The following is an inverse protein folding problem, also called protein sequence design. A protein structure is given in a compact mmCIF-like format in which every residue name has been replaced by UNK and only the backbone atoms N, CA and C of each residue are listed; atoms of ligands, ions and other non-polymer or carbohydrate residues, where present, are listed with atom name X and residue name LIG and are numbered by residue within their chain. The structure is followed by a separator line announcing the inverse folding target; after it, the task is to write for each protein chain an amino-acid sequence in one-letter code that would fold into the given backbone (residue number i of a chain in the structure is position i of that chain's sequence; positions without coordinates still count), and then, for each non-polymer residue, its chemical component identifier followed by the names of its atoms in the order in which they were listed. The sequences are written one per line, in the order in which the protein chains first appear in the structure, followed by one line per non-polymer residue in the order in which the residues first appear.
data_IF_471449619639
#
_entry.id   IF_471449619639
#
_cell.length_a   1.000
_cell.length_b   1.000
_cell.length_c   1.000
_cell.angle_alpha   90.00
_cell.angle_beta   90.00
_cell.angle_gamma   90.00
#
_symmetry.space_group_name_H-M   'P 1'
#
loop_
_entity.id
_entity.type
_entity.pdbx_description
1 polymer ?
#
# COMPACT_ATOMS: atom_id res chain seq x y z
N UNK A 1 -5.27 -9.52 -7.59
CA UNK A 1 -4.65 -8.79 -8.10
C UNK A 1 -3.05 -9.30 -7.77
N UNK A 2 -2.53 -8.98 -8.87
CA UNK A 2 -0.68 -9.63 -8.73
C UNK A 2 -0.09 -8.80 -7.82
N UNK A 3 0.79 -9.45 -7.14
CA UNK A 3 2.04 -8.18 -6.59
C UNK A 3 2.74 -7.43 -6.92
N UNK A 4 3.31 -7.89 -8.40
CA UNK A 4 4.23 -7.12 -8.94
C UNK A 4 3.17 -5.66 -9.77
N UNK A 5 2.36 -5.98 -9.52
CA UNK A 5 1.19 -5.25 -10.19
C UNK A 5 0.87 -4.05 -9.16
N UNK A 6 0.68 -4.39 -8.08
CA UNK A 6 0.38 -3.58 -7.38
C UNK A 6 1.55 -2.46 -6.69
N UNK A 7 3.14 -3.44 -6.60
CA UNK A 7 4.10 -2.80 -6.50
C UNK A 7 4.47 -1.59 -7.55
N UNK A 8 4.08 -1.80 -8.70
CA UNK A 8 4.53 -0.84 -10.18
C UNK A 8 3.09 0.16 -9.59
N UNK A 9 2.36 -0.17 -9.38
CA UNK A 9 0.95 1.09 -9.28
C UNK A 9 1.41 2.03 -7.93
N UNK A 10 2.17 1.48 -6.64
CA UNK A 10 2.83 1.93 -5.33
C UNK A 10 4.14 2.92 -6.08
N UNK A 11 4.84 2.67 -6.98
CA UNK A 11 5.68 3.39 -7.37
C UNK A 11 5.36 4.85 -8.10
N UNK A 12 4.33 4.37 -8.89
CA UNK A 12 3.82 5.72 -9.78
C UNK A 12 3.60 7.06 -9.09
N UNK A 13 3.33 6.59 -7.24
CA UNK A 13 2.97 7.81 -6.75
C UNK A 13 4.15 8.36 -6.16
N UNK A 14 5.71 7.44 -5.96
CA UNK A 14 6.80 7.98 -5.06
C UNK A 14 7.62 6.71 -4.98
N UNK A 15 8.56 7.03 -4.74
CA UNK A 15 9.88 6.36 -4.19
C UNK A 15 9.59 5.51 -3.06
N UNK A 16 9.30 3.77 -3.40
CA UNK A 16 8.89 3.45 -2.35
C UNK A 16 10.26 2.71 -1.36
N UNK A 17 10.02 3.06 0.27
CA UNK A 17 11.68 2.48 0.87
C UNK A 17 11.07 1.09 1.00
N UNK A 18 10.26 1.14 1.70
CA UNK A 18 9.62 -0.45 2.18
C UNK A 18 8.24 -0.92 1.18
N UNK A 19 8.38 -2.21 0.60
CA UNK A 19 7.01 -2.90 0.13
C UNK A 19 7.06 -4.39 0.59
N UNK A 20 5.76 -4.20 1.49
CA UNK A 20 5.42 -5.55 2.14
C UNK A 20 4.49 -6.39 1.54
N UNK A 21 4.09 -7.24 0.71
CA UNK A 21 3.10 -7.67 0.44
C UNK A 21 2.70 -9.43 1.06
N UNK A 22 1.45 -9.24 1.47
CA UNK A 22 0.85 -10.46 2.20
C UNK A 22 -0.07 -11.42 1.45
N UNK A 23 0.06 -11.89 0.22
CA UNK A 23 -0.85 -12.53 -0.62
C UNK A 23 -1.75 -13.57 -0.25
N UNK A 24 -1.13 -14.17 1.00
CA UNK A 24 -2.58 -15.18 1.82
C UNK A 24 -3.96 -13.94 2.35
N UNK A 25 -3.35 -12.73 3.46
CA UNK A 25 -4.31 -11.92 3.71
C UNK A 25 -4.76 -10.49 2.62
N UNK A 26 -4.33 -10.62 1.46
CA UNK A 26 -4.69 -9.59 0.43
C UNK A 26 -4.25 -8.28 0.95
N UNK A 27 -2.95 -8.42 1.63
CA UNK A 27 -3.11 -6.91 2.26
C UNK A 27 -1.45 -6.42 2.10
N UNK A 28 -0.94 -5.26 1.92
CA UNK A 28 0.11 -4.67 1.73
C UNK A 28 0.43 -3.32 2.52
N UNK A 29 1.55 -3.58 2.75
CA UNK A 29 2.12 -2.79 3.45
C UNK A 29 3.32 -2.01 2.89
N UNK A 30 2.96 -0.24 2.37
CA UNK A 30 3.99 0.43 1.56
C UNK A 30 4.47 1.31 2.58
N UNK A 31 5.52 1.82 2.42
CA UNK A 31 6.57 3.00 3.29
C UNK A 31 7.27 3.77 1.94
N UNK A 32 6.60 5.47 2.77
CA UNK A 32 7.30 6.49 1.14
C UNK A 32 7.86 6.77 2.17
N UNK A 33 9.00 7.73 1.60
CA UNK A 33 10.03 8.44 1.86
C UNK A 33 9.61 9.81 2.94
N UNK A 34 8.58 10.67 2.39
CA UNK A 34 8.30 11.41 2.19
C UNK A 34 6.50 11.26 2.83
N UNK A 35 5.69 11.93 3.93
CA UNK A 35 4.32 11.77 4.60
C UNK A 35 3.42 12.50 3.02
N UNK A 36 3.83 13.39 2.73
CA UNK A 36 3.49 14.04 1.58
C UNK A 36 2.98 13.02 0.28
N UNK A 37 3.89 12.05 -0.15
CA UNK A 37 4.21 10.51 -1.31
C UNK A 37 3.05 9.48 -0.32
N UNK A 38 3.30 9.44 1.22
CA UNK A 38 2.14 8.82 1.36
C UNK A 38 0.89 9.21 1.45
N UNK A 39 0.59 10.38 1.64
CA UNK A 39 -0.89 10.84 1.96
C UNK A 39 -1.40 11.28 0.15
N UNK A 40 -0.58 11.10 -0.75
CA UNK A 40 -1.09 11.23 -2.44
C UNK A 40 -0.95 10.02 -2.97
N UNK A 41 -0.06 8.95 -2.55
CA UNK A 41 -0.74 7.57 -2.71
C UNK A 41 -2.13 6.99 -2.23
N UNK A 42 -1.92 6.98 -1.07
CA UNK A 42 -3.53 6.47 -0.29
C UNK A 42 -4.49 8.02 -1.18
N UNK A 43 -4.48 8.71 -1.38
CA UNK A 43 -5.33 8.91 -1.95
C UNK A 43 -5.75 8.89 -3.82
N UNK A 44 -4.68 8.58 -4.37
CA UNK A 44 -4.78 8.09 -5.45
C UNK A 44 -5.48 6.46 -5.35
N UNK A 45 -4.57 5.73 -4.37
CA UNK A 45 -4.81 3.99 -4.38
C UNK A 45 -6.08 3.95 -3.91
N UNK A 46 -6.78 4.78 -2.24
CA UNK A 46 -7.95 4.70 -1.70
C UNK A 46 -9.34 4.73 -2.70
N UNK A 47 -9.90 3.57 -2.69
CA UNK A 47 -10.98 3.11 -3.57
C UNK A 47 -10.76 3.37 -5.39
N UNK A 48 -9.66 3.00 -5.58
CA UNK A 48 -8.98 2.94 -7.03
C UNK A 48 -9.88 0.85 -7.48
N UNK A 49 -10.47 1.25 -8.30
CA UNK A 49 -11.22 0.19 -9.21
C UNK A 49 -10.56 -0.35 -10.05
N UNK A 50 -9.80 -1.58 -9.93
CA UNK A 50 -8.80 -2.23 -10.70
C UNK A 50 -9.77 -3.30 -10.98
N UNK A 51 -10.49 -3.66 -12.05
CA UNK A 51 -11.20 -4.38 -12.82
C UNK A 51 -12.41 -4.49 -11.86
N UNK A 52 -12.31 -6.22 -11.25
CA UNK A 52 -13.29 -6.68 -10.08
C UNK A 52 -12.68 -6.34 -8.66
N UNK A 53 -11.46 -5.62 -8.56
CA UNK A 53 -10.89 -5.54 -7.52
C UNK A 53 -10.79 -4.36 -7.32
N UNK A 54 -11.29 -3.88 -5.66
CA UNK A 54 -11.11 -2.33 -5.25
C UNK A 54 -10.05 -2.84 -3.92
N UNK A 55 -9.23 -1.69 -4.58
CA UNK A 55 -7.54 -0.88 -3.70
C UNK A 55 -8.50 -0.19 -2.21
N UNK A 56 -8.62 -0.71 -1.21
CA UNK A 56 -8.42 0.25 0.09
C UNK A 56 -6.92 0.19 0.57
N UNK A 57 -6.77 1.89 0.26
CA UNK A 57 -5.61 2.22 1.02
C UNK A 57 -5.51 3.16 2.65
N UNK A 58 -5.21 2.67 3.20
CA UNK A 58 -5.41 3.69 4.84
C UNK A 58 -3.74 3.92 5.35
N UNK A 59 -3.92 4.73 5.76
CA UNK A 59 -2.54 5.46 6.68
C UNK A 59 -2.38 4.47 7.97
N UNK A 60 -1.31 3.17 7.93
CA UNK A 60 -1.17 2.98 8.96
C UNK A 60 -0.03 3.42 10.46
N UNK A 61 -1.31 3.36 11.04
CA UNK A 61 -0.23 3.80 12.20
C UNK A 61 0.70 2.69 13.05
N UNK A 62 2.17 3.22 13.73
CA UNK A 62 3.16 2.68 14.29
C UNK A 62 2.59 1.39 15.08
N UNK A 63 1.45 0.90 15.82
CA UNK A 63 0.48 0.07 16.13
C UNK A 63 0.24 -1.13 15.00
N UNK A 64 -0.29 -0.22 14.13
CA UNK A 64 -1.19 -0.93 13.33
C UNK A 64 0.25 -2.00 12.40
N UNK A 65 1.46 -1.15 12.27
CA UNK A 65 2.49 -1.47 10.96
C UNK A 65 3.12 -2.85 12.67
N UNK A 66 3.45 -2.36 13.37
CA UNK A 66 3.44 -3.68 14.32
C UNK A 66 2.73 -5.00 14.25
N UNK A 67 1.75 -4.51 14.41
CA UNK A 67 0.39 -5.95 14.22
C UNK A 67 0.99 -6.35 12.88
N UNK A 68 1.13 -5.85 12.10
CA UNK A 68 1.49 -6.27 10.11
C UNK A 68 2.12 -7.25 10.28
N UNK A 69 3.59 -6.53 11.14
CA UNK A 69 4.34 -7.24 10.99
C UNK A 69 4.44 -8.42 12.13
N UNK A 70 3.76 -8.71 13.57
CA UNK A 70 3.79 -9.70 13.93
C UNK A 70 2.89 -10.92 13.42
N UNK A 71 2.24 -10.60 12.58
CA UNK A 71 0.70 -11.62 12.18
C UNK A 71 1.96 -13.17 11.27
#
# INVERSE_FOLDING_TARGET
IDGSTLRTLCMQHGPLITFHLNLPQGNALVRYSSKEEVVKAQKSLHMCVLGNTTILAELASEEEISRFFAQ
#
